data_IF_729384448189
#
_entry.id   IF_729384448189
#
_cell.length_a   1.000
_cell.length_b   1.000
_cell.length_c   1.000
_cell.angle_alpha   90.00
_cell.angle_beta   90.00
_cell.angle_gamma   90.00
#
_symmetry.space_group_name_H-M   'P 1'
#
loop_
_entity.id
_entity.type
_entity.pdbx_description
1 polymer ?
#
# COMPACT_ATOMS: atom_id res chain seq x y z
N UNK A 1 -32.87 -34.44 -36.67
CA UNK A 1 -33.69 -33.60 -36.62
C UNK A 1 -33.41 -32.51 -34.85
N UNK A 2 -32.71 -32.00 -34.87
CA UNK A 2 -32.57 -30.41 -35.55
C UNK A 2 -31.65 -30.07 -34.69
N UNK A 3 -30.30 -29.17 -35.03
CA UNK A 3 -29.66 -27.80 -34.90
C UNK A 3 -30.22 -26.91 -34.90
N UNK A 4 -29.98 -25.54 -35.18
CA UNK A 4 -29.47 -24.63 -34.50
C UNK A 4 -30.11 -23.71 -33.53
N UNK A 5 -28.63 -22.66 -33.00
CA UNK A 5 -28.27 -21.31 -33.36
C UNK A 5 -27.89 -20.28 -31.94
N UNK A 6 -26.57 -20.33 -32.15
CA UNK A 6 -25.66 -19.49 -33.17
C UNK A 6 -26.10 -18.10 -31.61
N UNK A 7 -24.53 -17.37 -31.29
CA UNK A 7 -24.31 -16.35 -30.99
C UNK A 7 -22.80 -16.29 -31.21
N UNK A 8 -22.26 -15.93 -32.35
CA UNK A 8 -20.93 -15.36 -32.51
C UNK A 8 -20.55 -14.24 -32.14
N UNK A 9 -19.46 -13.96 -31.48
CA UNK A 9 -18.97 -12.54 -30.69
C UNK A 9 -17.59 -12.18 -31.44
N UNK A 10 -17.42 -11.55 -32.30
CA UNK A 10 -15.72 -11.52 -32.71
C UNK A 10 -15.12 -10.99 -31.54
N UNK A 11 -14.21 -11.74 -31.17
CA UNK A 11 -12.81 -11.48 -30.80
C UNK A 11 -11.83 -10.89 -31.13
N UNK A 12 -11.23 -9.58 -31.33
CA UNK A 12 -10.53 -8.84 -32.40
C UNK A 12 -9.23 -9.14 -32.09
N UNK A 13 -7.80 -10.22 -32.64
CA UNK A 13 -6.94 -10.42 -32.57
C UNK A 13 -5.72 -9.61 -31.65
N UNK A 14 -5.27 -9.69 -30.17
CA UNK A 14 -4.02 -8.93 -29.46
C UNK A 14 -3.56 -10.13 -29.65
N UNK A 15 -2.31 -9.70 -30.04
CA UNK A 15 -0.84 -10.49 -30.56
C UNK A 15 -0.72 -11.68 -29.50
N UNK A 16 -0.44 -12.83 -29.74
CA UNK A 16 -0.80 -14.10 -29.06
C UNK A 16 0.52 -14.21 -28.32
N UNK A 17 0.15 -14.89 -27.15
CA UNK A 17 0.54 -15.64 -25.73
C UNK A 17 0.10 -16.83 -26.33
N UNK A 18 0.94 -17.90 -27.32
CA UNK A 18 0.46 -19.01 -27.04
C UNK A 18 0.90 -20.29 -26.08
N UNK A 19 1.36 -19.40 -25.35
CA UNK A 19 1.82 -20.33 -23.54
C UNK A 19 1.71 -19.54 -22.61
N UNK A 20 1.21 -19.68 -21.16
CA UNK A 20 1.40 -18.49 -20.05
C UNK A 20 2.53 -19.19 -19.71
N UNK A 21 3.20 -18.59 -18.73
CA UNK A 21 4.93 -19.00 -18.11
C UNK A 21 4.69 -20.09 -17.18
N UNK A 22 3.02 -20.16 -16.90
CA UNK A 22 3.07 -21.54 -16.21
C UNK A 22 3.52 -22.87 -16.95
N UNK A 23 2.84 -23.02 -18.29
CA UNK A 23 3.10 -23.97 -19.47
C UNK A 23 4.19 -23.92 -19.52
N UNK A 24 5.22 -23.20 -19.83
CA UNK A 24 6.64 -22.91 -20.32
C UNK A 24 7.36 -23.90 -19.14
N UNK A 25 7.09 -23.06 -17.78
CA UNK A 25 7.93 -23.80 -16.90
C UNK A 25 7.30 -25.36 -16.63
N UNK A 26 6.11 -25.87 -16.51
CA UNK A 26 5.58 -27.01 -16.65
C UNK A 26 6.48 -28.05 -17.80
N UNK A 27 6.75 -27.40 -19.02
CA UNK A 27 7.03 -28.21 -20.33
C UNK A 27 8.45 -28.52 -19.91
N UNK A 28 9.43 -27.51 -19.03
CA UNK A 28 10.59 -27.72 -18.77
C UNK A 28 10.72 -28.70 -17.34
N UNK A 29 10.17 -28.35 -16.98
CA UNK A 29 10.05 -29.25 -15.45
C UNK A 29 10.39 -31.03 -15.90
N UNK A 30 8.87 -30.89 -17.41
CA UNK A 30 9.37 -32.27 -17.68
C UNK A 30 10.69 -32.57 -18.52
N UNK A 31 10.82 -31.72 -19.30
CA UNK A 31 12.27 -31.85 -19.96
C UNK A 31 13.28 -31.88 -19.25
N UNK A 32 13.71 -31.19 -17.89
CA UNK A 32 14.74 -31.29 -17.25
C UNK A 32 14.64 -32.91 -16.47
N UNK A 33 13.34 -33.31 -16.71
CA UNK A 33 13.28 -34.72 -15.76
C UNK A 33 13.46 -35.58 -17.09
N UNK A 34 13.32 -36.08 -18.47
CA UNK A 34 13.68 -36.69 -19.43
C UNK A 34 14.24 -36.52 -19.91
N UNK A 35 15.51 -35.38 -19.65
CA UNK A 35 16.65 -34.51 -20.45
C UNK A 35 16.77 -34.60 -22.02
N UNK A 36 15.81 -34.31 -22.23
CA UNK A 36 15.09 -33.90 -23.65
C UNK A 36 14.32 -32.43 -23.78
N UNK A 37 15.40 -31.58 -23.98
CA UNK A 37 15.38 -30.12 -24.26
C UNK A 37 15.67 -29.91 -26.04
N UNK A 38 16.08 -30.62 -26.66
CA UNK A 38 16.21 -30.64 -28.16
C UNK A 38 15.73 -30.18 -28.75
N UNK A 39 14.40 -30.25 -28.74
CA UNK A 39 13.36 -30.34 -30.15
C UNK A 39 12.56 -29.43 -29.57
N UNK A 40 12.27 -28.54 -28.38
CA UNK A 40 11.78 -27.03 -28.44
C UNK A 40 12.49 -25.57 -28.77
N UNK A 41 11.83 -24.69 -29.99
CA UNK A 41 12.71 -23.65 -30.66
C UNK A 41 12.46 -22.49 -29.23
N UNK A 42 13.56 -22.83 -28.67
CA UNK A 42 14.00 -21.13 -27.76
C UNK A 42 13.96 -20.16 -28.48
N UNK A 43 14.23 -19.67 -30.18
CA UNK A 43 15.11 -18.67 -30.44
C UNK A 43 13.72 -17.61 -31.04
N UNK A 44 12.40 -17.91 -31.14
CA UNK A 44 11.35 -16.85 -30.55
C UNK A 44 11.05 -16.20 -29.21
N UNK A 45 12.03 -16.68 -28.35
CA UNK A 45 12.31 -16.17 -27.22
C UNK A 45 13.73 -15.05 -26.84
N UNK A 46 14.11 -14.84 -27.94
CA UNK A 46 15.64 -14.14 -27.42
C UNK A 46 15.01 -12.53 -27.29
N UNK A 47 14.44 -12.12 -27.60
CA UNK A 47 13.36 -10.81 -27.94
C UNK A 47 13.02 -10.71 -26.41
N UNK A 48 12.83 -11.18 -25.39
CA UNK A 48 12.66 -10.79 -23.89
C UNK A 48 13.80 -10.53 -23.16
N UNK A 49 15.08 -10.85 -23.82
CA UNK A 49 16.47 -10.61 -23.21
C UNK A 49 16.72 -8.74 -23.36
N UNK A 50 15.76 -8.27 -24.49
CA UNK A 50 16.16 -7.17 -24.79
C UNK A 50 15.45 -6.09 -23.81
N UNK A 51 16.15 -4.89 -23.46
CA UNK A 51 15.64 -3.62 -22.59
C UNK A 51 14.10 -3.52 -22.85
N UNK A 52 13.39 -3.44 -21.60
CA UNK A 52 11.77 -3.51 -21.69
C UNK A 52 11.69 -1.59 -21.41
N UNK A 53 11.31 -1.45 -22.30
CA UNK A 53 11.27 0.31 -21.60
C UNK A 53 9.86 0.70 -22.82
N UNK A 54 8.53 0.41 -22.34
CA UNK A 54 7.43 1.20 -22.91
C UNK A 54 7.20 2.45 -22.56
N UNK A 55 7.10 3.30 -23.30
CA UNK A 55 6.58 4.51 -23.26
C UNK A 55 4.99 4.89 -22.35
N UNK A 56 5.22 5.56 -21.49
CA UNK A 56 4.00 5.49 -20.65
C UNK A 56 2.99 6.45 -21.21
N UNK A 57 1.80 6.12 -21.38
CA UNK A 57 0.83 6.72 -22.29
C UNK A 57 0.67 7.98 -21.47
N UNK A 58 -0.11 9.25 -22.05
CA UNK A 58 -0.58 10.22 -21.45
C UNK A 58 -2.25 10.18 -20.61
N UNK A 59 -2.04 10.02 -19.44
CA UNK A 59 -3.38 9.81 -18.46
C UNK A 59 -4.34 10.95 -18.00
N UNK A 60 -3.85 12.10 -18.68
CA UNK A 60 -4.60 13.15 -18.62
C UNK A 60 -5.98 13.68 -19.00
N UNK A 61 -7.17 13.86 -18.96
CA UNK A 61 -8.22 13.72 -19.48
C UNK A 61 -9.19 15.19 -18.99
N UNK A 62 -9.92 15.58 -19.89
CA UNK A 62 -10.86 16.85 -19.38
C UNK A 62 -11.78 16.21 -18.14
N UNK A 63 -11.52 17.24 -16.95
CA UNK A 63 -12.67 17.22 -15.56
C UNK A 63 -11.80 15.57 -14.72
N UNK A 64 -11.03 15.13 -15.24
CA UNK A 64 -10.00 14.17 -14.50
C UNK A 64 -9.06 15.31 -13.49
N UNK A 65 -9.43 14.06 -11.86
CA UNK A 65 -8.81 14.80 -11.34
C UNK A 65 -6.85 14.65 -11.30
N UNK A 66 -6.04 15.22 -10.48
CA UNK A 66 -4.79 14.90 -10.64
C UNK A 66 -4.04 13.70 -9.76
N UNK A 67 -4.92 13.37 -8.92
CA UNK A 67 -4.91 11.86 -7.65
C UNK A 67 -5.42 10.85 -8.89
N UNK A 68 -6.66 11.22 -9.76
CA UNK A 68 -6.88 9.90 -10.87
C UNK A 68 -5.88 9.37 -11.53
N UNK A 69 -5.25 10.81 -12.27
CA UNK A 69 -4.18 10.59 -13.22
C UNK A 69 -3.14 9.70 -12.55
N UNK A 70 -2.85 10.34 -11.29
CA UNK A 70 -1.66 9.72 -10.78
C UNK A 70 -2.07 8.27 -10.42
N UNK A 71 -3.11 8.19 -10.17
CA UNK A 71 -3.28 6.11 -9.92
C UNK A 71 -2.95 5.78 -11.17
N UNK A 72 -3.59 5.94 -12.26
CA UNK A 72 -3.04 5.62 -13.77
C UNK A 72 -1.78 5.46 -13.68
N UNK A 73 -0.95 6.48 -13.17
CA UNK A 73 0.27 6.21 -13.43
C UNK A 73 1.01 5.03 -12.94
N UNK A 74 0.31 5.21 -11.30
CA UNK A 74 0.70 3.96 -10.86
C UNK A 74 0.92 2.88 -10.73
N UNK A 75 -0.67 2.46 -11.27
CA UNK A 75 -0.83 1.07 -11.99
C UNK A 75 0.35 0.54 -13.06
N UNK A 76 0.14 1.77 -14.22
CA UNK A 76 1.08 1.87 -15.34
C UNK A 76 2.55 1.45 -14.99
N UNK A 77 2.81 2.33 -14.19
CA UNK A 77 4.62 1.49 -13.24
C UNK A 77 4.36 0.15 -12.52
N UNK A 78 3.56 -0.11 -12.26
CA UNK A 78 3.13 -1.50 -11.00
C UNK A 78 3.11 -2.98 -12.41
N UNK A 79 2.50 -1.94 -13.52
CA UNK A 79 2.19 -3.27 -14.74
C UNK A 79 3.69 -3.39 -15.85
N UNK A 80 4.80 -2.22 -15.47
CA UNK A 80 5.64 -2.24 -16.37
C UNK A 80 6.68 -3.35 -15.70
N UNK A 81 6.75 -2.98 -14.27
CA UNK A 81 7.55 -3.86 -13.57
C UNK A 81 7.20 -5.33 -13.71
N UNK A 82 5.82 -5.59 -12.92
CA UNK A 82 5.39 -7.04 -13.54
C UNK A 82 5.69 -7.50 -14.72
N UNK A 83 5.50 -6.81 -15.79
CA UNK A 83 6.13 -7.53 -17.20
C UNK A 83 7.76 -7.61 -17.57
N UNK A 84 8.29 -6.47 -17.05
CA UNK A 84 9.51 -6.38 -16.89
C UNK A 84 10.46 -8.15 -16.23
N UNK A 85 9.57 -8.45 -15.17
CA UNK A 85 9.69 -9.63 -13.76
C UNK A 85 9.33 -10.66 -14.89
N UNK A 86 8.16 -10.49 -15.77
CA UNK A 86 8.28 -12.01 -16.28
C UNK A 86 8.78 -12.28 -17.26
N UNK A 87 9.20 -11.21 -18.52
CA UNK A 87 10.30 -11.05 -19.14
C UNK A 87 11.66 -11.49 -18.85
N UNK A 88 12.06 -10.96 -17.75
CA UNK A 88 13.31 -11.55 -17.03
C UNK A 88 13.12 -12.98 -17.11
N UNK A 89 12.20 -13.59 -16.22
CA UNK A 89 12.36 -15.18 -16.30
C UNK A 89 12.31 -15.93 -17.78
N UNK A 90 11.67 -15.34 -18.53
CA UNK A 90 11.71 -15.80 -19.86
C UNK A 90 13.00 -15.57 -20.47
N UNK A 91 13.60 -14.60 -20.26
CA UNK A 91 15.00 -14.56 -20.49
C UNK A 91 15.89 -15.37 -19.96
N UNK A 92 16.00 -15.35 -18.87
CA UNK A 92 16.73 -16.86 -17.70
C UNK A 92 16.63 -17.90 -18.58
N UNK A 93 15.64 -18.74 -18.78
CA UNK A 93 15.08 -19.64 -19.25
C UNK A 93 15.40 -19.62 -20.92
N UNK A 94 15.58 -19.22 -21.93
CA UNK A 94 16.48 -18.63 -22.71
C UNK A 94 17.86 -19.26 -22.57
N UNK A 95 18.63 -18.38 -21.66
CA UNK A 95 20.02 -18.18 -21.48
C UNK A 95 20.10 -19.78 -21.23
N UNK A 96 19.42 -20.16 -20.04
CA UNK A 96 20.00 -21.92 -19.91
C UNK A 96 19.18 -22.68 -20.81
N UNK A 97 18.92 -22.50 -21.43
CA UNK A 97 18.73 -23.24 -22.86
C UNK A 97 19.70 -23.32 -23.70
N UNK A 98 20.39 -21.87 -24.08
CA UNK A 98 21.38 -22.00 -25.26
C UNK A 98 22.30 -22.24 -24.92
N UNK A 99 22.74 -22.43 -23.21
CA UNK A 99 24.26 -22.89 -22.25
C UNK A 99 24.25 -24.57 -22.54
N UNK A 100 22.60 -25.24 -22.41
CA UNK A 100 22.59 -26.74 -22.94
C UNK A 100 23.01 -26.65 -24.14
N UNK A 101 22.87 -26.32 -25.49
CA UNK A 101 22.95 -26.31 -26.20
C UNK A 101 24.56 -26.38 -27.01
N UNK A 102 25.68 -25.67 -25.82
CA UNK A 102 27.04 -25.55 -25.90
C UNK A 102 27.09 -23.88 -26.84
N UNK A 103 25.86 -23.48 -26.84
CA UNK A 103 25.93 -21.62 -27.06
C UNK A 103 26.19 -21.37 -26.29
N UNK A 104 27.64 -20.56 -25.69
CA UNK A 104 27.26 -19.28 -24.25
C UNK A 104 27.03 -18.41 -25.10
N UNK A 105 25.98 -17.32 -24.84
CA UNK A 105 25.71 -16.56 -25.10
C UNK A 105 26.67 -15.48 -25.09
N UNK A 106 27.15 -14.64 -25.75
CA UNK A 106 28.14 -13.81 -25.65
C UNK A 106 27.61 -12.27 -23.81
N UNK A 107 26.53 -12.46 -23.83
CA UNK A 107 25.63 -11.40 -23.25
C UNK A 107 25.24 -12.29 -21.39
N UNK A 108 26.65 -12.17 -20.35
CA UNK A 108 25.93 -12.75 -18.90
C UNK A 108 25.80 -11.70 -18.24
N UNK A 109 24.33 -10.93 -18.50
CA UNK A 109 24.27 -9.73 -17.44
C UNK A 109 23.69 -10.71 -16.13
N UNK A 110 24.62 -10.35 -14.98
CA UNK A 110 24.26 -10.61 -13.47
C UNK A 110 22.98 -10.04 -12.85
N UNK A 111 22.16 -11.04 -12.92
CA UNK A 111 20.66 -11.16 -12.77
C UNK A 111 20.12 -11.72 -11.66
N UNK A 112 20.36 -10.61 -10.36
CA UNK A 112 19.64 -11.19 -9.09
C UNK A 112 17.66 -10.94 -8.76
N UNK A 113 17.27 -12.42 -8.65
CA UNK A 113 15.80 -12.58 -9.27
C UNK A 113 15.67 -12.99 -7.61
N UNK A 114 15.33 -12.51 -6.76
CA UNK A 114 14.97 -13.85 -5.40
C UNK A 114 13.02 -13.83 -5.64
N UNK A 115 12.71 -15.07 -5.18
CA UNK A 115 11.89 -15.88 -5.35
C UNK A 115 11.41 -16.27 -4.01
N UNK A 116 10.16 -15.74 -3.68
CA UNK A 116 9.75 -16.67 -2.51
C UNK A 116 8.09 -17.29 -2.22
N UNK A 117 7.52 -18.34 -1.98
CA UNK A 117 6.30 -18.47 -1.61
C UNK A 117 6.17 -18.84 -0.31
N UNK A 118 4.74 -18.33 0.40
CA UNK A 118 3.82 -19.39 1.21
C UNK A 118 3.73 -19.16 2.72
N UNK A 119 2.44 -18.79 2.59
CA UNK A 119 1.81 -18.73 4.16
C UNK A 119 1.54 -17.33 4.93
N UNK A 120 0.45 -17.53 5.83
CA UNK A 120 0.01 -16.48 6.66
C UNK A 120 0.49 -15.44 7.79
N UNK A 121 1.39 -14.71 7.10
CA UNK A 121 1.27 -13.33 8.08
C UNK A 121 1.02 -12.23 6.66
N UNK A 122 0.83 -10.82 7.02
CA UNK A 122 0.98 -10.04 5.86
C UNK A 122 2.23 -10.45 5.09
N UNK A 123 1.98 -10.63 4.20
CA UNK A 123 3.09 -11.29 3.30
C UNK A 123 3.80 -9.68 3.07
N UNK A 124 5.19 -9.70 2.90
CA UNK A 124 6.18 -8.43 2.82
C UNK A 124 5.79 -7.71 1.60
N UNK A 125 4.90 -7.84 0.53
CA UNK A 125 4.28 -6.80 -0.37
C UNK A 125 2.99 -6.85 -0.33
N UNK A 126 2.52 -7.18 0.32
CA UNK A 126 0.68 -7.45 1.00
C UNK A 126 0.02 -5.46 0.72
N UNK A 127 0.82 -4.60 1.54
CA UNK A 127 0.48 -3.47 1.97
C UNK A 127 2.12 -2.37 1.59
N UNK A 128 2.39 -2.34 -0.05
CA UNK A 128 3.46 -1.76 -0.08
C UNK A 128 3.70 0.06 0.01
N UNK A 129 2.11 0.59 0.54
CA UNK A 129 2.11 2.04 0.71
C UNK A 129 2.49 2.17 2.45
N UNK A 130 2.67 1.24 3.01
CA UNK A 130 2.16 1.59 4.44
C UNK A 130 3.93 1.82 4.89
N UNK A 131 3.76 3.01 6.00
CA UNK A 131 4.93 3.93 6.32
C UNK A 131 4.38 4.06 7.74
N UNK A 132 5.66 3.51 8.50
CA UNK A 132 5.80 3.83 10.22
C UNK A 132 6.47 5.08 10.54
N UNK A 133 5.58 5.97 11.11
CA UNK A 133 6.07 7.16 11.81
C UNK A 133 6.81 6.99 13.12
N UNK A 134 7.89 7.84 13.02
CA UNK A 134 8.72 7.18 14.47
C UNK A 134 9.71 8.55 14.79
N UNK A 135 9.47 8.43 16.13
CA UNK A 135 9.77 9.87 17.14
C UNK A 135 11.04 8.90 17.65
N UNK A 136 12.23 10.40 17.95
CA UNK A 136 13.67 9.59 18.61
C UNK A 136 13.36 9.31 19.86
N UNK A 137 14.06 8.18 20.54
CA UNK A 137 13.66 7.72 21.45
C UNK A 137 14.86 8.62 22.81
N UNK A 138 14.22 8.28 24.14
CA UNK A 138 14.70 9.37 24.98
C UNK A 138 16.06 9.04 25.63
N UNK A 139 16.13 7.18 25.82
CA UNK A 139 17.30 6.25 26.39
C UNK A 139 17.12 5.42 25.61
N UNK A 140 18.21 5.59 24.24
CA UNK A 140 17.78 4.05 23.33
C UNK A 140 19.01 3.31 23.59
N UNK A 141 18.26 1.75 24.01
CA UNK A 141 19.29 1.05 25.01
C UNK A 141 20.24 0.52 24.01
N UNK A 142 20.14 0.61 22.71
CA UNK A 142 20.81 0.53 21.73
C UNK A 142 20.44 1.15 20.26
N UNK A 143 21.37 0.80 19.53
CA UNK A 143 21.52 1.84 18.49
C UNK A 143 20.13 1.65 17.32
N UNK A 144 19.78 0.43 17.04
CA UNK A 144 18.40 0.55 16.77
C UNK A 144 16.97 0.23 16.89
N UNK A 145 17.12 0.41 18.14
CA UNK A 145 15.80 1.36 19.08
C UNK A 145 15.71 2.63 19.07
N UNK A 146 16.81 3.40 17.89
CA UNK A 146 16.68 4.91 18.09
C UNK A 146 15.44 5.14 17.96
N UNK A 147 14.45 4.95 17.31
CA UNK A 147 12.65 5.22 16.70
C UNK A 147 12.00 4.16 17.52
N UNK A 148 10.92 4.93 17.87
CA UNK A 148 9.89 4.71 18.44
C UNK A 148 8.49 4.85 17.41
N UNK A 149 7.79 3.91 16.68
CA UNK A 149 6.85 3.98 16.18
C UNK A 149 5.11 4.33 16.25
N UNK A 150 4.75 4.91 16.53
CA UNK A 150 3.31 5.38 17.02
C UNK A 150 2.74 6.04 16.13
N UNK A 151 2.41 6.43 15.10
CA UNK A 151 1.42 6.69 14.18
C UNK A 151 2.46 5.63 12.72
N UNK A 152 0.50 5.36 11.87
CA UNK A 152 1.51 5.15 10.66
C UNK A 152 1.20 6.21 9.35
N UNK A 153 1.46 5.97 7.99
CA UNK A 153 1.06 6.81 7.34
C UNK A 153 1.07 6.14 5.73
N UNK A 154 0.50 6.63 5.15
CA UNK A 154 0.18 5.87 3.57
C UNK A 154 1.19 6.86 2.37
N UNK A 155 2.15 5.85 1.56
CA UNK A 155 2.84 6.31 0.89
C UNK A 155 1.85 7.36 -0.30
N UNK A 156 1.59 7.86 -1.40
CA UNK A 156 0.41 8.63 -1.67
C UNK A 156 1.60 8.95 -3.13
N UNK A 157 2.84 9.37 -2.66
CA UNK A 157 3.44 9.89 -4.21
C UNK A 157 4.86 9.38 -3.76
N UNK A 158 6.37 9.61 -4.92
CA UNK A 158 7.49 9.17 -4.26
C UNK A 158 8.14 9.66 -3.13
N UNK A 159 7.60 11.11 -2.80
CA UNK A 159 7.63 12.46 -1.04
C UNK A 159 6.68 12.85 -0.56
N UNK A 160 5.54 12.05 -0.95
CA UNK A 160 4.53 12.53 0.12
C UNK A 160 3.96 10.93 0.94
N UNK A 161 3.68 10.99 2.31
CA UNK A 161 2.72 10.57 2.64
C UNK A 161 1.61 11.01 3.38
N UNK A 162 0.50 10.98 3.60
CA UNK A 162 -0.99 11.20 4.13
C UNK A 162 -0.99 10.32 5.79
N UNK A 163 -1.18 10.80 6.72
CA UNK A 163 -1.82 10.43 7.81
C UNK A 163 -2.78 11.14 8.72
N UNK A 164 -2.78 11.36 9.62
CA UNK A 164 -3.70 11.70 10.90
C UNK A 164 -2.77 13.34 11.12
N UNK A 165 -3.36 14.43 11.58
CA UNK A 165 -2.67 15.67 11.67
C UNK A 165 -2.31 15.57 13.34
N UNK A 166 -2.97 14.63 14.48
CA UNK A 166 -2.36 14.21 15.70
C UNK A 166 -1.22 13.87 16.07
N UNK A 167 -0.48 13.11 14.21
CA UNK A 167 0.58 12.66 14.38
C UNK A 167 1.63 14.10 14.18
N UNK A 168 1.52 14.86 14.12
CA UNK A 168 2.17 16.10 13.59
C UNK A 168 2.84 16.37 15.26
N UNK A 169 2.59 15.89 16.45
CA UNK A 169 2.84 16.24 17.68
C UNK A 169 2.47 15.14 18.71
N UNK A 170 3.37 14.48 19.64
CA UNK A 170 3.10 13.82 20.95
C UNK A 170 2.97 14.93 22.07
N UNK A 171 1.90 14.43 22.56
CA UNK A 171 1.86 14.82 24.13
C UNK A 171 2.78 14.16 25.40
N UNK A 172 4.74 15.06 25.89
CA UNK A 172 5.24 14.51 26.63
C UNK A 172 4.35 14.06 27.86
N UNK A 173 3.36 14.66 28.24
CA UNK A 173 2.22 14.18 29.63
C UNK A 173 1.83 12.55 29.36
N UNK A 174 1.74 12.09 27.79
CA UNK A 174 1.13 11.10 27.72
C UNK A 174 2.20 10.19 27.30
N UNK A 175 3.32 10.35 27.12
CA UNK A 175 4.44 9.45 26.37
C UNK A 175 5.94 10.01 26.76
N UNK A 176 6.41 8.97 27.84
CA UNK A 176 7.59 9.79 28.77
C UNK A 176 9.08 8.25 27.76
N UNK A 177 9.05 7.99 26.89
CA UNK A 177 9.86 7.43 25.85
C UNK A 177 10.59 8.00 24.88
N UNK A 178 9.99 8.97 24.44
CA UNK A 178 10.53 9.99 23.50
C UNK A 178 11.35 10.93 24.02
N UNK A 179 12.55 11.57 22.84
CA UNK A 179 13.26 12.54 23.45
C UNK A 179 12.56 13.58 22.85
N UNK A 180 11.67 14.09 21.32
CA UNK A 180 11.21 14.78 21.23
C UNK A 180 9.73 14.91 20.61
N UNK A 181 8.81 15.64 20.71
CA UNK A 181 7.44 15.64 20.68
C UNK A 181 7.12 15.54 19.01
N UNK A 182 7.91 15.81 17.70
CA UNK A 182 7.65 16.11 16.53
C UNK A 182 8.38 14.53 15.97
N UNK A 183 7.87 14.06 15.31
CA UNK A 183 8.35 12.84 14.47
C UNK A 183 9.69 13.37 13.33
N UNK A 184 10.33 12.50 13.45
CA UNK A 184 11.47 12.51 12.78
C UNK A 184 11.83 11.53 11.60
N UNK A 185 11.08 10.52 11.82
CA UNK A 185 11.42 9.39 10.26
C UNK A 185 10.44 8.77 9.84
N UNK A 186 10.08 8.70 8.57
CA UNK A 186 9.08 7.44 8.05
C UNK A 186 9.89 6.12 8.13
N UNK A 187 9.68 4.91 8.33
CA UNK A 187 10.16 3.79 7.71
C UNK A 187 9.27 3.38 6.83
N UNK A 188 9.76 2.98 5.72
CA UNK A 188 9.37 2.26 4.51
C UNK A 188 9.30 1.19 3.93
N UNK A 189 8.57 0.17 3.16
CA UNK A 189 9.31 -1.10 2.82
C UNK A 189 9.07 -2.63 3.34
N UNK A 190 8.50 -2.39 4.47
CA UNK A 190 8.52 -3.58 5.69
C UNK A 190 7.41 -4.12 6.25
N UNK A 191 7.29 -5.40 6.30
CA UNK A 191 6.02 -5.55 6.57
C UNK A 191 6.68 -5.64 8.53
N UNK A 192 7.98 -6.16 8.87
CA UNK A 192 8.29 -5.89 10.59
C UNK A 192 9.28 -4.57 10.74
N UNK A 193 8.21 -3.72 11.79
CA UNK A 193 8.60 -2.66 11.82
C UNK A 193 10.22 -2.45 12.53
N UNK A 194 10.64 -3.91 13.55
CA UNK A 194 11.64 -3.71 14.42
C UNK A 194 12.55 -4.82 13.03
N UNK A 195 12.41 -5.14 11.99
CA UNK A 195 13.54 -5.57 10.63
C UNK A 195 14.70 -4.83 11.07
N UNK A 196 16.03 -5.88 11.40
CA UNK A 196 17.41 -5.10 10.77
C UNK A 196 18.05 -5.99 10.48
N UNK A 197 17.67 -6.31 9.36
CA UNK A 197 18.40 -6.48 7.95
C UNK A 197 18.94 -5.38 7.26
N UNK A 198 19.48 -4.25 7.98
CA UNK A 198 20.04 -2.89 7.45
C UNK A 198 21.26 -2.96 6.11
N UNK A 199 21.36 -4.13 5.61
CA UNK A 199 22.73 -4.47 5.27
C UNK A 199 22.61 -5.77 3.84
N UNK A 200 21.55 -6.11 3.51
CA UNK A 200 21.96 -7.07 2.70
C UNK A 200 21.04 -6.41 1.19
N UNK A 201 19.88 -6.03 1.26
CA UNK A 201 19.42 -5.95 0.03
C UNK A 201 18.99 -4.35 0.03
N UNK A 202 19.40 -3.50 0.06
CA UNK A 202 19.12 -1.97 -0.01
C UNK A 202 17.59 -1.97 0.49
N UNK A 203 17.13 -2.44 1.28
CA UNK A 203 15.71 -2.04 0.83
C UNK A 203 15.26 -0.83 2.17
N UNK A 204 14.96 0.24 1.67
CA UNK A 204 14.53 1.45 2.19
C UNK A 204 14.02 1.57 3.58
N UNK A 205 14.46 2.20 4.49
CA UNK A 205 14.18 1.64 6.10
C UNK A 205 13.68 2.86 7.09
N UNK A 206 14.72 3.91 6.80
CA UNK A 206 14.43 5.16 7.55
C UNK A 206 14.74 6.45 6.38
N UNK A 207 13.59 7.36 6.08
CA UNK A 207 13.24 9.01 5.66
C UNK A 207 13.40 9.65 6.91
N UNK A 208 14.25 10.67 6.65
CA UNK A 208 13.69 11.63 7.17
C UNK A 208 12.60 12.73 6.62
N UNK A 209 12.29 13.15 7.75
CA UNK A 209 11.15 14.19 7.04
C UNK A 209 11.76 15.39 7.30
N UNK A 210 11.10 15.97 6.00
CA UNK A 210 11.78 17.03 5.52
C UNK A 210 10.53 18.33 6.11
N UNK A 211 8.91 18.52 5.98
CA UNK A 211 8.25 18.89 6.64
C UNK A 211 6.76 18.10 6.71
N UNK A 212 6.17 18.34 7.82
CA UNK A 212 5.11 18.11 8.46
C UNK A 212 3.65 19.00 7.68
N UNK A 213 2.70 19.20 7.44
CA UNK A 213 2.11 19.88 6.61
C UNK A 213 0.86 19.14 7.15
N UNK A 214 0.06 19.95 8.34
CA UNK A 214 -0.90 19.91 8.89
C UNK A 214 -2.10 20.72 8.14
N UNK A 215 -3.37 19.80 7.94
CA UNK A 215 -4.59 20.52 7.58
C UNK A 215 -4.79 22.04 8.43
N UNK A 216 -5.29 23.10 7.26
CA UNK A 216 -5.30 24.47 8.08
C UNK A 216 -6.16 24.36 9.27
N UNK A 217 -7.33 23.79 9.19
CA UNK A 217 -8.63 23.71 9.85
C UNK A 217 -8.28 22.82 10.80
N UNK A 218 -7.60 22.10 11.32
CA UNK A 218 -6.97 21.23 12.63
C UNK A 218 -7.30 21.89 13.63
N UNK A 219 -7.98 21.87 14.55
CA UNK A 219 -7.51 22.75 15.76
C UNK A 219 -7.66 21.29 17.02
N UNK A 220 -6.24 21.41 17.88
CA UNK A 220 -5.88 20.19 18.64
C UNK A 220 -6.87 21.06 19.91
N UNK A 221 -7.67 20.23 20.80
CA UNK A 221 -7.25 18.59 21.26
C UNK A 221 -8.81 18.02 20.36
N UNK A 222 -9.24 18.99 19.29
CA UNK A 222 -10.29 18.52 18.51
C UNK A 222 -10.27 17.44 17.44
N UNK A 223 -11.50 16.60 17.53
CA UNK A 223 -10.59 15.71 16.00
C UNK A 223 -11.22 15.51 14.61
N UNK A 224 -11.53 17.00 14.41
CA UNK A 224 -12.08 17.56 13.29
C UNK A 224 -10.59 17.80 12.21
N UNK A 225 -10.83 17.64 10.87
CA UNK A 225 -9.82 17.97 9.73
C UNK A 225 -8.86 17.13 10.37
N UNK A 226 -8.89 15.65 10.85
CA UNK A 226 -7.73 15.16 11.65
C UNK A 226 -6.81 14.70 10.70
N UNK A 227 -6.21 15.70 9.49
CA UNK A 227 -5.43 14.94 8.14
C UNK A 227 -3.97 15.54 8.36
N UNK A 228 -2.79 15.22 7.64
CA UNK A 228 -2.15 15.61 7.44
C UNK A 228 -0.67 15.10 6.24
N UNK A 229 0.13 16.00 5.81
CA UNK A 229 1.04 15.30 4.78
C UNK A 229 2.01 15.21 5.34
N UNK A 230 2.75 14.15 5.35
CA UNK A 230 4.89 14.44 5.25
C UNK A 230 5.14 14.17 4.07
N UNK A 231 6.00 15.19 4.28
CA UNK A 231 7.18 15.62 2.71
C UNK A 231 8.43 14.71 3.52
N UNK A 232 8.87 13.92 2.50
CA UNK A 232 10.02 13.08 2.71
C UNK A 232 11.16 14.03 2.26
N UNK A 233 12.09 13.81 2.90
CA UNK A 233 13.87 14.56 2.59
C UNK A 233 14.41 14.15 1.40
N UNK A 234 13.87 12.94 1.07
CA UNK A 234 14.69 12.31 -0.79
C UNK A 234 13.29 11.65 -1.13
N UNK A 235 13.22 11.13 -2.65
CA UNK A 235 12.21 11.23 -3.18
C UNK A 235 12.28 9.47 -3.00
N UNK A 236 11.39 8.58 -3.02
CA UNK A 236 12.09 6.84 -3.20
C UNK A 236 11.78 6.37 -4.88
N UNK A 237 12.26 5.47 -5.20
CA UNK A 237 11.62 4.58 -6.04
C UNK A 237 10.90 3.38 -5.32
N UNK A 238 9.70 3.17 -6.30
CA UNK A 238 8.50 2.55 -6.46
C UNK A 238 9.52 0.87 -6.71
N UNK A 239 9.28 0.13 -6.00
CA UNK A 239 9.78 -1.30 -6.13
C UNK A 239 8.85 -2.11 -5.95
N UNK A 240 8.76 -3.17 -6.13
CA UNK A 240 7.83 -4.47 -5.50
C UNK A 240 7.06 -4.11 -4.15
N UNK A 241 8.45 -3.89 -3.21
CA UNK A 241 7.86 -3.70 -2.10
C UNK A 241 7.12 -2.40 -1.21
N UNK A 242 7.61 -1.41 -2.55
CA UNK A 242 7.27 0.21 -2.29
C UNK A 242 6.45 0.61 -3.04
N UNK A 243 5.35 1.00 -3.12
CA UNK A 243 4.36 1.16 -4.09
C UNK A 243 3.52 2.67 -3.62
N UNK A 244 3.21 3.55 -4.17
CA UNK A 244 1.67 4.67 -3.41
C UNK A 244 0.78 4.21 -3.20
N UNK A 245 -0.48 4.69 -2.63
CA UNK A 245 -1.53 3.94 -2.62
C UNK A 245 -2.58 4.97 -3.64
N UNK A 246 -3.71 4.41 -4.28
CA UNK A 246 -4.78 5.85 -4.70
C UNK A 246 -5.30 6.51 -3.95
N UNK A 247 -5.67 7.59 -4.03
CA UNK A 247 -6.63 8.45 -3.46
C UNK A 247 -8.15 8.50 -4.10
N UNK A 248 -9.01 7.69 -3.55
CA UNK A 248 -10.28 7.77 -3.72
C UNK A 248 -10.94 9.03 -3.33
N UNK A 249 -11.62 9.60 -4.54
CA UNK A 249 -11.95 10.95 -5.00
C UNK A 249 -13.55 10.88 -4.36
N UNK A 250 -14.48 10.14 -4.44
CA UNK A 250 -15.90 10.15 -4.11
C UNK A 250 -16.09 10.18 -3.13
N UNK A 251 -17.26 10.96 -2.70
CA UNK A 251 -17.82 11.06 -1.26
C UNK A 251 -18.28 9.56 -0.71
N UNK A 252 -19.28 8.80 -1.96
CA UNK A 252 -19.94 7.83 -2.16
C UNK A 252 -18.42 6.60 -2.81
N UNK A 253 -18.29 5.54 -1.83
CA UNK A 253 -17.97 4.11 -1.77
C UNK A 253 -18.81 3.03 -1.84
N UNK A 254 -20.25 2.62 -2.08
CA UNK A 254 -21.19 1.64 -2.39
C UNK A 254 -20.79 0.77 -2.92
N UNK A 255 -20.35 1.27 -4.48
CA UNK A 255 -19.50 -0.01 -5.56
C UNK A 255 -18.58 -0.40 -5.14
N UNK A 256 -18.11 -0.08 -4.45
CA UNK A 256 -16.05 -0.70 -3.81
C UNK A 256 -16.89 -1.92 -2.98
N UNK A 257 -18.22 -2.34 -2.45
CA UNK A 257 -18.60 -3.31 -1.71
C UNK A 257 -19.11 -2.86 0.21
N UNK A 258 -19.40 -2.88 0.85
CA UNK A 258 -19.94 -2.89 2.15
C UNK A 258 -18.35 -2.67 3.44
N UNK A 259 -17.59 -3.13 3.12
CA UNK A 259 -16.31 -3.86 3.95
C UNK A 259 -15.23 -3.10 3.67
N UNK A 260 -14.00 -2.46 4.60
CA UNK A 260 -13.00 -2.03 4.16
C UNK A 260 -11.62 -2.87 4.81
N UNK A 261 -10.59 -2.13 4.27
CA UNK A 261 -9.53 -3.08 4.91
C UNK A 261 -8.95 -2.23 5.53
N UNK A 262 -8.29 -2.16 6.92
CA UNK A 262 -7.36 -1.56 7.87
C UNK A 262 -6.20 -2.22 8.58
N UNK A 263 -5.16 -1.39 7.96
CA UNK A 263 -3.34 -1.64 7.96
C UNK A 263 -2.92 -1.16 9.29
N UNK A 264 -1.92 -1.85 9.61
CA UNK A 264 -0.92 -1.00 10.70
C UNK A 264 -0.35 -2.27 11.54
N UNK A 265 0.44 -1.48 12.51
CA UNK A 265 1.56 -1.78 13.56
C UNK A 265 0.75 -1.65 14.67
N UNK A 266 -0.51 -1.37 15.38
CA UNK A 266 -0.84 -1.11 16.33
C UNK A 266 -1.08 -2.01 17.26
N UNK A 267 -1.10 -1.76 18.73
CA UNK A 267 -1.44 -2.65 19.74
C UNK A 267 -2.85 -3.84 19.26
N UNK A 268 -2.07 -4.93 19.95
CA UNK A 268 -2.60 -6.13 19.37
C UNK A 268 -3.90 -6.32 20.73
N UNK A 269 -4.48 -7.45 21.12
CA UNK A 269 -5.10 -8.20 21.99
C UNK A 269 -4.78 -8.59 23.35
N UNK A 270 -3.20 -8.76 22.72
CA UNK A 270 -2.11 -9.43 24.00
C UNK A 270 -1.73 -8.09 24.18
N UNK A 271 -2.12 -6.72 24.23
CA UNK A 271 -1.58 -5.52 24.73
C UNK A 271 -0.20 -4.82 24.64
N UNK A 272 0.78 -5.72 23.81
CA UNK A 272 1.36 -4.99 22.92
C UNK A 272 1.83 -4.94 21.57
N UNK A 273 2.39 -3.50 20.83
CA UNK A 273 2.24 -3.13 19.68
C UNK A 273 2.93 -4.41 18.62
N UNK A 274 2.33 -4.24 18.13
CA UNK A 274 2.91 -5.74 16.57
C UNK A 274 4.15 -5.72 16.16
N UNK A 275 4.84 -6.16 15.99
CA UNK A 275 6.26 -5.69 15.15
C UNK A 275 5.74 -6.00 13.97
N UNK A 276 4.80 -7.37 13.69
CA UNK A 276 4.59 -7.21 12.15
C UNK A 276 3.17 -6.51 11.96
N UNK A 277 3.17 -6.17 10.32
CA UNK A 277 2.06 -5.59 10.02
C UNK A 277 0.78 -6.21 10.27
N UNK A 278 -0.41 -5.72 10.68
CA UNK A 278 -1.39 -6.72 11.03
C UNK A 278 -2.53 -5.99 9.62
N UNK A 279 -3.35 -6.76 9.49
CA UNK A 279 -4.33 -6.30 8.74
C UNK A 279 -5.69 -6.98 9.46
N UNK A 280 -6.69 -6.31 9.16
CA UNK A 280 -8.46 -6.78 9.43
C UNK A 280 -9.28 -5.80 8.51
N UNK A 281 -10.43 -6.45 8.46
CA UNK A 281 -11.40 -6.25 7.51
C UNK A 281 -12.36 -5.41 8.71
N UNK A 282 -13.21 -4.58 8.20
CA UNK A 282 -14.12 -3.94 8.92
C UNK A 282 -15.73 -3.33 8.27
N UNK A 283 -16.64 -3.17 8.68
CA UNK A 283 -17.66 -2.92 7.83
C UNK A 283 -17.75 -1.14 7.83
N UNK A 284 -17.98 -1.00 6.60
CA UNK A 284 -18.55 0.55 6.69
C UNK A 284 -20.48 0.65 7.63
N UNK A 285 -20.04 2.05 8.08
CA UNK A 285 -21.03 2.16 9.06
C UNK A 285 -21.65 3.75 8.43
N UNK A 286 -22.85 3.42 8.92
CA UNK A 286 -23.70 4.92 8.06
C UNK A 286 -23.45 5.62 9.07
N UNK A 287 -23.37 7.38 8.52
CA UNK A 287 -23.15 8.33 9.65
C UNK A 287 -24.61 8.45 10.14
N UNK A 288 -25.28 8.59 9.86
CA UNK A 288 -26.88 8.41 11.35
C UNK A 288 -26.70 7.30 12.58
N UNK A 289 -25.82 6.20 12.26
CA UNK A 289 -25.94 5.05 12.82
C UNK A 289 -24.42 5.39 13.68
N UNK A 290 -23.49 5.27 12.99
CA UNK A 290 -22.44 5.74 13.76
C UNK A 290 -22.63 6.78 14.69
N UNK A 291 -23.03 7.82 14.48
CA UNK A 291 -23.34 9.33 14.86
C UNK A 291 -23.77 8.64 16.54
N UNK A 292 -25.12 7.92 16.09
CA UNK A 292 -26.27 7.59 16.85
C UNK A 292 -25.38 6.56 18.41
N UNK A 293 -24.69 5.47 17.73
CA UNK A 293 -23.46 5.10 18.44
C UNK A 293 -22.74 6.02 19.82
N UNK A 294 -21.75 6.60 18.86
CA UNK A 294 -20.72 7.40 19.53
C UNK A 294 -21.20 8.75 20.36
N UNK A 295 -22.40 8.89 20.36
CA UNK A 295 -23.22 9.70 21.23
C UNK A 295 -23.92 9.52 22.30
N UNK A 296 -24.60 8.32 22.44
CA UNK A 296 -25.05 7.19 23.00
C UNK A 296 -24.38 6.85 24.77
N UNK A 297 -22.60 6.78 24.08
CA UNK A 297 -21.54 6.46 24.83
C UNK A 297 -21.06 7.79 25.36
N UNK A 298 -20.75 8.02 27.02
CA UNK A 298 -20.20 9.01 28.26
C UNK A 298 -19.24 9.50 27.16
N UNK A 299 -18.99 9.69 26.03
CA UNK A 299 -17.66 10.55 25.68
C UNK A 299 -17.65 11.71 24.88
N UNK A 300 -18.30 12.04 25.17
CA UNK A 300 -18.28 13.65 25.08
C UNK A 300 -16.77 14.41 25.21
N UNK A 301 -16.13 13.81 26.14
CA UNK A 301 -15.20 14.37 26.68
C UNK A 301 -13.91 14.15 26.14
N UNK A 302 -13.59 13.58 24.39
CA UNK A 302 -12.60 13.69 23.29
C UNK A 302 -12.82 14.84 22.78
N UNK A 303 -12.95 15.92 22.76
CA UNK A 303 -13.33 16.95 22.49
C UNK A 303 -13.97 16.82 20.82
N UNK A 304 -15.04 15.96 20.80
CA UNK A 304 -15.89 15.34 19.91
C UNK A 304 -17.02 15.78 20.04
N UNK A 305 -17.98 16.47 19.37
CA UNK A 305 -19.18 16.89 19.36
C UNK A 305 -20.05 16.15 18.55
N UNK A 306 -20.20 14.67 17.76
CA UNK A 306 -20.54 14.39 16.60
C UNK A 306 -20.01 14.13 15.25
N UNK A 307 -20.36 13.43 14.32
CA UNK A 307 -19.67 13.42 13.12
C UNK A 307 -20.17 14.14 12.22
N UNK A 308 -19.01 14.54 11.34
CA UNK A 308 -18.78 15.54 10.47
C UNK A 308 -18.73 14.92 8.88
N UNK A 309 -19.55 15.57 7.97
CA UNK A 309 -19.21 15.17 6.64
C UNK A 309 -17.74 14.90 5.98
N UNK A 310 -16.52 15.69 6.72
CA UNK A 310 -15.38 15.50 6.45
C UNK A 310 -15.09 14.42 7.24
N UNK A 311 -15.58 13.20 7.53
CA UNK A 311 -15.63 12.12 8.85
C UNK A 311 -16.07 11.30 8.00
N UNK A 312 -15.87 9.49 8.58
CA UNK A 312 -16.41 8.31 8.28
C UNK A 312 -16.21 7.59 9.08
N UNK A 313 -17.32 6.37 8.95
CA UNK A 313 -17.20 5.50 10.50
C UNK A 313 -17.32 4.15 9.97
N UNK A 314 -16.24 3.31 10.34
CA UNK A 314 -15.94 1.69 9.96
C UNK A 314 -15.24 0.77 10.99
N UNK A 315 -15.94 -0.06 11.54
CA UNK A 315 -15.89 -1.34 12.60
C UNK A 315 -16.89 -2.31 12.48
N UNK A 316 -16.43 -3.67 13.26
CA UNK A 316 -17.37 -4.51 13.55
C UNK A 316 -17.96 -4.13 14.72
N UNK A 317 -19.33 -3.69 14.74
CA UNK A 317 -20.22 -3.70 15.89
C UNK A 317 -20.47 -5.05 17.21
N UNK A 318 -20.10 -5.91 16.81
CA UNK A 318 -20.12 -7.33 17.39
C UNK A 318 -18.66 -7.09 18.55
N UNK A 319 -17.71 -6.49 17.79
CA UNK A 319 -16.66 -6.19 18.59
C UNK A 319 -15.72 -7.14 17.86
N UNK A 320 -14.51 -7.34 18.39
CA UNK A 320 -13.16 -8.49 18.24
C UNK A 320 -12.02 -7.37 17.21
N UNK A 321 -12.69 -6.76 16.21
CA UNK A 321 -11.97 -6.08 15.26
C UNK A 321 -11.82 -4.34 15.42
N UNK A 322 -10.85 -3.93 15.82
CA UNK A 322 -10.09 -2.13 15.52
C UNK A 322 -9.18 -2.06 15.56
N UNK A 323 -9.33 -0.93 15.06
CA UNK A 323 -7.62 0.05 14.96
C UNK A 323 -7.65 0.15 16.67
N UNK A 324 -6.03 0.44 16.69
CA UNK A 324 -5.59 0.30 18.08
C UNK A 324 -4.45 1.55 18.35
N UNK A 325 -3.94 2.05 19.30
CA UNK A 325 -2.84 2.65 19.40
C UNK A 325 -1.52 2.13 18.61
N UNK A 326 -1.05 2.96 17.66
CA UNK A 326 -0.15 3.02 16.99
C UNK A 326 -0.38 2.53 15.39
N UNK A 327 -1.88 2.67 15.14
CA UNK A 327 -2.57 2.37 13.44
C UNK A 327 -2.60 4.02 13.45
N UNK A 328 -2.83 4.96 14.15
CA UNK A 328 -3.24 6.15 13.70
C UNK A 328 -2.51 7.13 12.81
N UNK A 329 -3.69 7.18 11.96
CA UNK A 329 -2.72 7.78 10.68
C UNK A 329 -2.70 6.35 9.65
N UNK A 330 -3.06 5.79 9.65
CA UNK A 330 -2.89 4.37 8.80
C UNK A 330 -3.82 4.79 7.99
N UNK A 331 -4.44 3.66 6.83
CA UNK A 331 -5.32 4.13 5.94
C UNK A 331 -6.44 3.06 6.22
N UNK A 332 -7.81 3.66 5.94
CA UNK A 332 -8.57 2.53 5.08
C UNK A 332 -9.34 2.74 4.47
N UNK A 333 -8.70 1.49 3.49
CA UNK A 333 -8.67 0.96 2.02
C UNK A 333 -9.09 0.10 1.58
N UNK A 334 -9.34 -0.12 0.36
CA UNK A 334 -10.10 -1.10 -0.61
C UNK A 334 -9.14 -1.39 -1.62
N UNK A 335 -9.13 -2.92 -1.65
CA UNK A 335 -8.24 -3.40 -2.81
C UNK A 335 -8.41 -2.91 -4.45
N UNK A 336 -8.02 -2.38 -5.09
CA UNK A 336 -8.44 -2.30 -6.39
C UNK A 336 -8.25 -3.67 -7.39
N UNK A 337 -9.59 -3.86 -8.03
CA UNK A 337 -9.70 -5.05 -8.62
C UNK A 337 -9.18 -4.81 -10.17
N UNK A 338 -7.55 -5.38 -10.38
CA UNK A 338 -6.56 -5.87 -11.03
C UNK A 338 -6.28 -6.81 -11.16
N UNK A 339 -5.50 -7.29 -12.12
CA UNK A 339 -4.99 -8.59 -12.20
C UNK A 339 -4.46 -9.24 -11.45
N UNK A 340 -4.58 -10.42 -11.19
CA UNK A 340 -3.92 -11.74 -10.00
C UNK A 340 -2.19 -10.91 -9.75
N UNK A 341 -2.17 -11.03 -8.10
CA UNK A 341 -0.87 -10.35 -8.10
C UNK A 341 -0.63 -8.68 -8.00
N UNK A 342 -1.37 -7.67 -8.40
CA UNK A 342 -1.24 -6.05 -7.89
C UNK A 342 -1.49 -5.90 -6.54
N UNK A 343 -0.97 -5.29 -6.31
CA UNK A 343 -1.24 -4.75 -5.05
C UNK A 343 -1.21 -3.33 -5.04
N UNK A 344 -2.26 -3.23 -5.35
CA UNK A 344 -2.77 -1.11 -5.48
C UNK A 344 -3.55 -1.05 -4.41
N UNK A 345 -4.24 0.18 -3.63
CA UNK A 345 -5.44 0.39 -3.35
C UNK A 345 -5.92 1.64 -3.19
N UNK A 346 -7.43 1.84 -3.32
CA UNK A 346 -7.86 3.03 -2.98
C UNK A 346 -8.23 3.50 -1.31
N UNK A 347 -7.65 4.56 -1.14
CA UNK A 347 -7.76 4.80 0.62
C UNK A 347 -9.00 5.80 0.12
N UNK A 348 -10.08 5.29 1.40
CA UNK A 348 -11.14 5.91 1.70
C UNK A 348 -11.04 6.76 2.90
N UNK A 349 -10.09 6.41 3.86
CA UNK A 349 -10.46 7.66 4.53
C UNK A 349 -8.64 7.34 5.45
N UNK A 350 -8.27 8.08 7.05
CA UNK A 350 -7.39 7.84 7.65
C UNK A 350 -7.93 7.71 8.65
N UNK A 351 -7.29 6.82 9.66
CA UNK A 351 -7.48 6.86 11.19
C UNK A 351 -7.39 7.73 11.90
N UNK A 352 -8.35 8.60 12.35
CA UNK A 352 -8.19 9.55 13.63
C UNK A 352 -8.24 8.77 14.93
N UNK A 353 -9.48 8.50 15.42
CA UNK A 353 -9.44 8.00 16.85
C UNK A 353 -11.03 6.64 17.02
N UNK A 354 -10.37 6.18 17.87
CA UNK A 354 -11.70 4.80 18.38
C UNK A 354 -11.45 4.80 19.85
N UNK A 355 -12.42 4.12 20.48
CA UNK A 355 -12.88 4.11 21.61
C UNK A 355 -12.58 3.01 21.99
N UNK A 356 -11.22 2.87 22.49
CA UNK A 356 -10.93 1.35 22.69
C UNK A 356 -10.75 0.41 22.16
N UNK A 357 -9.96 -0.51 22.09
CA UNK A 357 -10.02 -1.57 21.08
C UNK A 357 -10.72 -3.01 20.65
N UNK A 358 -11.39 -3.07 19.64
CA UNK A 358 -11.81 -4.53 19.37
C UNK A 358 -13.09 -4.58 20.58
N UNK A 359 -13.69 -3.27 21.11
CA UNK A 359 -15.01 -3.15 21.78
C UNK A 359 -16.03 -3.06 21.02
N UNK A 360 -17.36 -4.09 21.02
CA UNK A 360 -18.47 -3.74 20.76
C UNK A 360 -19.17 -2.54 20.85
N UNK A 361 -20.10 -2.00 19.68
CA UNK A 361 -20.51 -0.86 19.64
C UNK A 361 -19.32 0.17 19.83
N UNK A 362 -18.30 0.37 19.09
CA UNK A 362 -17.35 1.00 19.21
C UNK A 362 -16.77 1.31 18.32
N UNK A 363 -16.93 1.58 17.02
CA UNK A 363 -16.35 2.11 15.90
C UNK A 363 -15.15 3.01 15.88
N UNK A 364 -14.48 3.02 15.07
CA UNK A 364 -13.19 4.02 14.55
C UNK A 364 -13.84 4.75 13.52
N UNK A 365 -13.40 6.06 13.93
CA UNK A 365 -13.89 7.23 12.94
C UNK A 365 -12.77 7.41 12.68
N UNK A 366 -12.70 7.89 10.83
CA UNK A 366 -11.83 8.19 10.07
C UNK A 366 -11.97 9.80 9.23
N UNK A 367 -10.32 10.42 8.80
CA UNK A 367 -10.61 11.18 8.30
C UNK A 367 -11.33 10.78 6.56
N UNK A 368 -12.11 11.24 6.15
CA UNK A 368 -12.85 10.87 4.65
C UNK A 368 -12.02 11.46 3.66
N UNK A 369 -11.37 10.54 3.16
CA UNK A 369 -10.43 11.12 1.72
C UNK A 369 -11.07 12.07 0.88
N UNK A 370 -12.10 11.86 0.03
CA UNK A 370 -12.36 12.72 -0.51
C UNK A 370 -13.26 14.64 0.04
N UNK A 371 -13.38 14.47 1.06
CA UNK A 371 -13.68 15.68 1.58
C UNK A 371 -11.70 16.66 1.48
N UNK A 372 -11.11 16.19 1.52
CA UNK A 372 -9.51 16.62 1.58
C UNK A 372 -8.52 16.54 0.27
N UNK A 373 -9.60 15.88 -0.89
CA UNK A 373 -8.50 15.74 -2.09
C UNK A 373 -8.32 16.85 -2.57
N UNK A 374 -8.87 18.04 -2.84
CA UNK A 374 -8.14 19.19 -3.31
C UNK A 374 -7.27 19.39 -2.65
N UNK A 375 -7.17 19.70 -1.13
CA UNK A 375 -6.31 20.16 -0.15
C UNK A 375 -5.16 19.20 -0.68
N UNK A 376 -5.22 17.74 -0.98
CA UNK A 376 -4.04 17.13 -0.88
C UNK A 376 -3.80 17.86 -2.11
N UNK A 377 -4.33 17.65 -3.69
CA UNK A 377 -3.91 17.74 -4.64
C UNK A 377 -2.76 19.12 -4.83
N UNK A 378 -3.61 19.89 -4.28
CA UNK A 378 -3.37 21.21 -4.11
C UNK A 378 -1.46 21.36 -3.58
N UNK A 379 -1.39 20.79 -2.14
CA UNK A 379 -0.06 20.59 -1.44
C UNK A 379 0.94 19.80 -2.13
N UNK A 380 0.32 18.67 -2.58
CA UNK A 380 1.20 17.19 -3.66
C UNK A 380 1.76 17.36 -4.85
N UNK A 381 0.82 18.02 -5.87
CA UNK A 381 1.00 18.06 -7.06
C UNK A 381 0.69 19.47 -7.62
N UNK A 382 0.52 20.49 -6.77
CA UNK A 382 0.11 22.01 -7.29
C UNK A 382 1.99 22.35 -7.16
N UNK A 383 1.70 23.58 -8.42
CA UNK A 383 2.97 24.03 -9.30
C UNK A 383 2.71 25.48 -7.79
N UNK A 384 4.17 25.27 -7.11
CA UNK A 384 4.89 26.09 -5.93
C UNK A 384 4.84 27.32 -7.51
N UNK A 385 3.94 28.26 -7.21
CA UNK A 385 3.84 29.62 -7.48
C UNK A 385 5.23 30.22 -6.94
#
# INVERSE_FOLDING_TARGET
MWLPLIFAGIFVGVYGFKYSTHELEEFLKESFRKNDTTNFNFDNYKGYCDPYEPEMPDFTAPGRRISETKCQEYVWELRKRYNETERTKICELYIISQVKKGNIPEYIFTINAPVIFGGKTASAFQFPHMGAIGWRAKNPEQKWRMWIFKCAGTLISKNFLLTAAHCSKLSMKRVFDIAQTEPEVVRLGLSDIEDNEFLLFDRIMDINIKKFIVHPNYEPPKKYYDIALIQLESEVKFTNYLQPACLWPNHDFQQLGKNGIITGWGYTEKGFQSKQLQVATVDFIDTPQCDMILLLHPYHNRNWNGLQSHQLCAGLLDGGVDTCQGDSGGPLQVKIPLTEGDNIYWVLGITSFGVGCGRTNQPGVYSRMSSFIDWIEEQVWGSSS
#
